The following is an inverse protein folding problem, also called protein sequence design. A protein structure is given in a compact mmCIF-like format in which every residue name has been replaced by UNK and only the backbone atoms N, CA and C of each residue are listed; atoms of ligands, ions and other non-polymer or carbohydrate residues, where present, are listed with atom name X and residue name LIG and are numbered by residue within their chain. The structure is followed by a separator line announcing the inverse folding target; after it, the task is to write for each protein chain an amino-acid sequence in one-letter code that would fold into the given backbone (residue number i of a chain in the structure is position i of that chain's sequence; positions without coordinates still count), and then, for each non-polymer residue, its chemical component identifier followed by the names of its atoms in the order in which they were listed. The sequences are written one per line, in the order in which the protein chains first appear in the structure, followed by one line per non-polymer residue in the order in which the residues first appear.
data_IF_569376758066
#
_entry.id   IF_569376758066
#
_cell.length_a   1.000
_cell.length_b   1.000
_cell.length_c   1.000
_cell.angle_alpha   90.00
_cell.angle_beta   90.00
_cell.angle_gamma   90.00
#
_symmetry.space_group_name_H-M   'P 1'
#
loop_
_entity.id
_entity.type
_entity.pdbx_description
1 polymer ?
#
# COMPACT_ATOMS: atom_id res chain seq x y z
N UNK A 1 47.45 1.94 62.39
CA UNK A 1 47.64 2.34 60.87
C UNK A 1 47.06 0.71 60.66
N UNK A 2 46.27 0.86 59.49
CA UNK A 2 45.93 -0.54 58.61
C UNK A 2 44.48 -0.83 58.84
N UNK A 3 43.57 -0.52 58.47
CA UNK A 3 42.75 -1.73 58.08
C UNK A 3 41.34 -1.01 57.14
N UNK A 4 42.27 0.02 56.06
CA UNK A 4 41.93 0.33 54.43
C UNK A 4 40.96 -1.30 54.11
N UNK A 5 40.12 -0.82 53.25
CA UNK A 5 39.23 -1.99 52.73
C UNK A 5 37.81 -2.35 53.04
N UNK A 6 36.69 -1.11 53.60
CA UNK A 6 35.41 -2.03 53.94
C UNK A 6 35.13 -1.80 52.00
N UNK A 7 35.47 -3.14 51.37
CA UNK A 7 34.82 -3.48 50.24
C UNK A 7 33.14 -3.54 50.34
N UNK A 8 32.25 -2.33 49.67
CA UNK A 8 31.15 -2.49 49.27
C UNK A 8 30.64 -3.41 48.74
N UNK A 9 30.15 -4.36 49.27
CA UNK A 9 29.30 -5.31 48.39
C UNK A 9 28.73 -4.80 47.24
N UNK A 10 29.83 -5.35 46.13
CA UNK A 10 28.71 -5.53 44.79
C UNK A 10 27.12 -6.38 44.82
N UNK A 11 26.70 -5.83 45.19
CA UNK A 11 25.03 -6.46 44.59
C UNK A 11 25.05 -6.96 43.69
N UNK A 12 25.26 -8.39 43.18
CA UNK A 12 25.25 -9.10 42.12
C UNK A 12 23.41 -9.00 41.98
N UNK A 13 22.70 -7.44 41.53
CA UNK A 13 21.37 -8.07 40.29
C UNK A 13 21.19 -8.62 39.55
N UNK A 14 21.48 -10.19 39.79
CA UNK A 14 20.83 -11.26 38.81
C UNK A 14 19.08 -10.66 38.74
N UNK A 15 18.89 -9.81 37.75
CA UNK A 15 18.01 -9.37 37.06
C UNK A 15 18.08 -8.59 35.63
N UNK A 16 18.88 -9.12 34.89
CA UNK A 16 18.65 -8.55 33.20
C UNK A 16 19.47 -9.57 32.12
N UNK A 17 19.77 -10.87 32.87
CA UNK A 17 19.44 -11.61 31.15
C UNK A 17 18.69 -11.23 30.54
N UNK A 18 18.60 -9.97 29.52
CA UNK A 18 17.97 -10.06 28.76
C UNK A 18 17.97 -10.83 27.96
N UNK A 19 16.98 -12.03 27.57
CA UNK A 19 16.95 -12.99 26.77
C UNK A 19 17.57 -12.60 25.21
N UNK A 20 18.86 -13.53 24.93
CA UNK A 20 18.90 -13.17 23.40
C UNK A 20 18.18 -13.20 22.69
N UNK A 21 17.51 -12.45 22.64
CA UNK A 21 16.31 -12.31 21.31
C UNK A 21 16.85 -13.28 20.01
N UNK A 22 16.72 -14.26 20.12
CA UNK A 22 17.14 -15.32 18.60
C UNK A 22 16.75 -14.43 17.55
N UNK A 23 17.32 -14.98 16.86
CA UNK A 23 16.93 -14.51 15.18
C UNK A 23 16.06 -14.56 14.79
N UNK A 24 15.34 -14.01 13.58
CA UNK A 24 14.02 -14.36 12.92
C UNK A 24 12.61 -14.60 13.29
N UNK A 25 12.34 -14.19 15.05
CA UNK A 25 10.66 -14.20 15.09
C UNK A 25 10.69 -13.22 14.48
N UNK A 26 9.33 -13.18 13.59
CA UNK A 26 8.30 -11.92 13.07
C UNK A 26 7.48 -11.87 14.17
N UNK A 27 7.82 -10.94 14.94
CA UNK A 27 6.87 -10.47 15.96
C UNK A 27 5.25 -10.08 14.91
N UNK A 28 4.48 -10.49 14.45
CA UNK A 28 3.66 -10.17 13.61
C UNK A 28 2.38 -9.51 14.52
N UNK A 29 3.11 -8.28 14.70
CA UNK A 29 1.94 -7.39 15.27
C UNK A 29 0.88 -7.33 14.28
N UNK A 30 -0.73 -7.34 15.11
CA UNK A 30 -2.06 -7.37 14.73
C UNK A 30 -1.78 -5.86 13.60
N UNK A 31 -1.00 -4.68 13.52
CA UNK A 31 -1.15 -4.27 12.57
C UNK A 31 0.12 -4.48 11.09
N UNK A 32 1.22 -5.51 11.60
CA UNK A 32 1.91 -6.55 10.32
C UNK A 32 0.80 -7.07 9.44
N UNK A 33 -0.08 -7.64 9.99
CA UNK A 33 -1.17 -8.68 9.83
C UNK A 33 -1.99 -8.09 8.72
N UNK A 34 -2.29 -6.50 8.83
CA UNK A 34 -3.47 -5.69 8.78
C UNK A 34 -2.53 -5.23 7.60
N UNK A 35 -1.65 -4.86 7.25
CA UNK A 35 -0.95 -4.31 6.32
C UNK A 35 -0.73 -4.95 5.11
N UNK A 36 -0.07 -6.02 5.37
CA UNK A 36 0.18 -7.32 4.44
C UNK A 36 -1.31 -7.63 3.63
N UNK A 37 -2.37 -7.70 4.55
CA UNK A 37 -3.51 -8.20 4.01
C UNK A 37 -3.87 -7.39 3.27
N UNK A 38 -4.05 -5.61 3.25
CA UNK A 38 -4.32 -4.64 2.73
C UNK A 38 -3.26 -4.54 1.34
N UNK A 39 -2.04 -4.98 1.77
CA UNK A 39 -0.75 -4.85 0.28
C UNK A 39 -1.57 -6.06 -0.41
N UNK A 40 -2.10 -6.84 0.12
CA UNK A 40 -2.09 -8.15 -1.11
C UNK A 40 -3.29 -7.91 -1.47
N UNK A 41 -4.54 -7.39 -1.20
CA UNK A 41 -5.38 -6.78 -1.75
C UNK A 41 -5.14 -5.47 -3.13
N UNK A 42 -4.41 -4.78 -2.44
CA UNK A 42 -3.57 -3.83 -3.70
C UNK A 42 -3.78 -4.59 -4.86
N UNK A 43 -2.44 -5.23 -4.59
CA UNK A 43 -1.92 -5.89 -5.53
C UNK A 43 -2.89 -6.97 -6.38
N UNK A 44 -3.83 -7.69 -5.91
CA UNK A 44 -4.46 -8.68 -6.66
C UNK A 44 -5.28 -8.28 -7.11
N UNK A 45 -6.06 -7.28 -6.78
CA UNK A 45 -7.12 -6.05 -7.57
C UNK A 45 -6.24 -5.23 -8.94
N UNK A 46 -4.90 -5.13 -8.49
CA UNK A 46 -4.22 -4.57 -9.73
C UNK A 46 -4.04 -5.74 -10.87
N UNK A 47 -3.71 -6.91 -10.67
CA UNK A 47 -3.47 -8.08 -11.37
C UNK A 47 -4.87 -7.97 -12.12
N UNK A 48 -6.14 -8.01 -11.72
CA UNK A 48 -7.31 -8.49 -11.99
C UNK A 48 -7.43 -6.54 -13.25
N UNK A 49 -7.20 -5.77 -13.15
CA UNK A 49 -7.14 -4.78 -13.97
C UNK A 49 -6.26 -4.76 -15.00
N UNK A 50 -5.01 -5.10 -14.80
CA UNK A 50 -3.71 -6.07 -15.46
C UNK A 50 -4.68 -6.39 -16.84
N UNK A 51 -5.10 -7.60 -16.39
CA UNK A 51 -5.79 -8.57 -17.45
C UNK A 51 -6.85 -8.87 -17.70
N UNK A 52 -7.95 -7.31 -17.21
CA UNK A 52 -8.98 -6.74 -17.80
C UNK A 52 -8.83 -6.01 -18.85
N UNK A 53 -7.71 -5.12 -18.75
CA UNK A 53 -7.30 -4.00 -19.97
C UNK A 53 -6.43 -4.69 -21.06
N UNK A 54 -5.37 -5.46 -20.29
CA UNK A 54 -4.53 -6.04 -21.20
C UNK A 54 -4.92 -6.34 -22.59
N UNK A 55 -6.30 -7.33 -22.11
CA UNK A 55 -6.96 -8.04 -23.31
C UNK A 55 -7.81 -6.99 -24.07
N UNK A 56 -8.38 -6.32 -23.85
CA UNK A 56 -8.55 -5.01 -25.20
C UNK A 56 -7.63 -3.71 -25.81
N UNK A 57 -6.52 -4.07 -25.13
CA UNK A 57 -5.28 -3.77 -26.02
C UNK A 57 -4.83 -5.13 -27.01
N UNK A 58 -5.03 -6.00 -27.09
CA UNK A 58 -4.97 -7.12 -27.45
C UNK A 58 -5.46 -7.02 -28.53
N UNK A 59 -6.76 -7.22 -28.09
CA UNK A 59 -7.85 -7.20 -29.23
C UNK A 59 -7.83 -6.15 -30.34
N UNK A 60 -8.01 -4.85 -29.81
CA UNK A 60 -7.33 -3.40 -30.27
C UNK A 60 -6.21 -3.61 -32.02
N UNK A 61 -4.80 -4.22 -31.09
CA UNK A 61 -4.02 -4.39 -32.06
C UNK A 61 -4.06 -5.85 -33.13
N UNK A 62 -4.44 -6.40 -33.12
CA UNK A 62 -5.69 -7.90 -33.02
C UNK A 62 -6.17 -7.41 -34.78
N UNK A 63 -7.11 -6.36 -34.63
CA UNK A 63 -8.11 -5.35 -35.39
C UNK A 63 -7.06 -4.89 -36.08
N UNK A 64 -6.01 -4.63 -36.16
CA UNK A 64 -5.08 -3.49 -37.04
C UNK A 64 -5.09 -2.21 -36.65
N UNK A 65 -5.65 -1.94 -35.13
CA UNK A 65 -5.34 -0.78 -35.07
C UNK A 65 -4.81 -0.27 -33.83
N UNK A 66 -4.28 0.86 -33.82
CA UNK A 66 -3.49 1.52 -32.48
C UNK A 66 -4.16 1.23 -31.29
N UNK A 67 -3.18 0.80 -30.08
CA UNK A 67 -3.96 0.78 -28.70
C UNK A 67 -4.46 1.88 -28.22
N UNK A 68 -5.84 1.99 -27.56
CA UNK A 68 -6.16 3.33 -27.35
C UNK A 68 -5.60 3.56 -25.96
N UNK A 69 -5.53 4.46 -25.74
CA UNK A 69 -4.48 5.01 -24.63
C UNK A 69 -5.26 5.18 -23.43
N UNK A 70 -6.38 4.68 -23.14
CA UNK A 70 -7.54 4.75 -22.09
C UNK A 70 -6.42 3.17 -21.54
N UNK A 71 -6.74 2.26 -22.14
CA UNK A 71 -6.21 1.27 -21.57
C UNK A 71 -4.50 1.15 -21.32
N UNK A 72 -4.13 1.31 -22.04
CA UNK A 72 -2.82 1.59 -21.67
C UNK A 72 -2.04 2.03 -20.79
N UNK A 73 -3.28 3.26 -20.33
CA UNK A 73 -2.98 4.00 -19.37
C UNK A 73 -3.27 3.27 -18.06
N UNK A 74 -4.22 2.40 -18.08
CA UNK A 74 -5.04 1.62 -17.12
C UNK A 74 -4.07 0.70 -16.62
N UNK A 75 -3.35 -0.33 -17.56
CA UNK A 75 -2.35 -1.38 -17.87
C UNK A 75 -0.89 -0.71 -16.36
N UNK A 76 -0.50 0.18 -17.45
CA UNK A 76 0.69 1.18 -16.43
C UNK A 76 0.32 1.57 -15.21
N UNK A 77 -1.05 2.06 -14.58
CA UNK A 77 -0.67 2.26 -13.21
C UNK A 77 -1.04 1.06 -12.50
N UNK A 78 -1.97 0.05 -13.08
CA UNK A 78 -2.29 -1.14 -12.67
C UNK A 78 -0.87 -1.81 -12.28
N UNK A 79 0.42 -1.91 -12.89
CA UNK A 79 1.86 -2.55 -12.70
C UNK A 79 2.17 -1.54 -12.24
N UNK A 80 2.33 -0.22 -12.06
CA UNK A 80 2.73 0.29 -11.10
C UNK A 80 2.58 0.06 -9.66
N UNK A 81 1.05 0.04 -9.24
CA UNK A 81 0.29 -0.21 -8.17
C UNK A 81 0.88 -2.02 -7.35
N UNK A 82 0.82 -2.66 -8.62
CA UNK A 82 1.16 -3.89 -8.55
C UNK A 82 2.42 -4.16 -7.40
N UNK A 83 3.91 -3.35 -8.51
CA UNK A 83 4.86 -3.23 -7.74
C UNK A 83 5.26 -2.76 -6.34
N UNK A 84 4.61 -1.51 -5.92
CA UNK A 84 4.62 -0.96 -4.90
C UNK A 84 3.88 -1.74 -4.04
N UNK A 85 2.54 -2.61 -4.11
CA UNK A 85 2.06 -2.95 -3.24
C UNK A 85 2.90 -4.48 -2.95
N UNK A 86 3.84 -5.00 -3.78
CA UNK A 86 5.16 -6.07 -3.12
C UNK A 86 6.30 -4.95 -2.51
N UNK A 87 6.37 -4.30 -2.68
CA UNK A 87 7.36 -3.38 -2.30
C UNK A 87 7.53 -3.01 -0.72
N UNK A 88 5.95 -2.73 -0.64
CA UNK A 88 5.41 -2.10 1.08
C UNK A 88 4.56 -2.59 1.63
N UNK A 89 4.78 -4.42 0.82
CA UNK A 89 4.35 -5.74 1.75
C UNK A 89 5.85 -6.05 2.60
N UNK A 90 6.52 -5.55 2.05
CA UNK A 90 8.04 -6.22 2.91
C UNK A 90 8.26 -5.44 4.51
N UNK A 91 9.14 -5.89 5.18
CA UNK A 91 9.02 -4.97 6.81
C UNK A 91 10.49 -4.40 5.96
N UNK A 92 11.01 -4.57 5.10
CA UNK A 92 11.94 -3.76 4.85
C UNK A 92 12.27 -2.05 5.10
N UNK A 93 10.50 -1.77 4.06
CA UNK A 93 10.55 -0.62 4.07
C UNK A 93 9.52 0.49 5.01
N UNK A 94 10.05 1.18 5.81
CA UNK A 94 9.62 1.88 6.60
C UNK A 94 8.22 2.52 5.87
N UNK A 95 7.09 2.11 5.75
CA UNK A 95 5.92 2.61 4.91
C UNK A 95 5.47 3.61 5.27
N UNK A 96 5.10 4.14 6.36
CA UNK A 96 4.95 5.49 7.05
C UNK A 96 5.64 6.81 6.18
N UNK A 97 7.20 6.78 6.18
CA UNK A 97 8.12 7.56 5.19
C UNK A 97 7.65 8.02 3.85
N UNK A 98 6.95 6.83 3.44
CA UNK A 98 6.45 6.95 1.82
C UNK A 98 4.98 6.89 1.60
N UNK A 99 4.08 7.54 2.43
CA UNK A 99 2.85 7.60 2.55
C UNK A 99 2.53 8.53 0.96
N UNK A 100 3.44 9.35 0.68
CA UNK A 100 3.48 10.18 -0.94
C UNK A 100 3.26 9.21 -1.50
N UNK A 101 4.31 8.00 -1.75
CA UNK A 101 3.85 7.15 -3.03
C UNK A 101 1.99 6.76 -2.84
N UNK A 102 2.10 6.46 -1.69
CA UNK A 102 0.69 5.45 -1.80
C UNK A 102 -0.57 6.63 -2.24
N UNK A 103 -0.12 8.17 -1.70
CA UNK A 103 -0.91 9.18 -2.28
C UNK A 103 -0.87 9.34 -3.68
N UNK A 104 0.43 9.17 -4.43
CA UNK A 104 0.34 9.53 -5.97
C UNK A 104 0.00 8.14 -6.15
N UNK A 105 0.10 7.10 -6.05
CA UNK A 105 -1.00 5.86 -6.90
C UNK A 105 -2.36 5.98 -6.56
N UNK A 106 -2.89 6.11 -5.45
CA UNK A 106 -4.63 6.69 -5.64
C UNK A 106 -4.80 7.86 -6.10
N UNK A 107 -3.79 9.16 -6.49
CA UNK A 107 -4.56 9.65 -7.37
C UNK A 107 -4.08 9.16 -8.97
N UNK A 108 -3.55 8.49 -9.21
CA UNK A 108 -3.30 7.90 -10.25
C UNK A 108 -4.95 6.54 -11.11
N UNK A 109 -5.29 6.41 -9.53
CA UNK A 109 -6.30 5.07 -9.69
C UNK A 109 -7.66 6.20 -9.52
N UNK A 110 -7.50 7.95 -9.45
CA UNK A 110 -8.52 8.40 -9.64
C UNK A 110 -8.76 8.82 -10.98
N UNK A 111 -7.94 8.99 -11.37
CA UNK A 111 -7.68 9.23 -12.82
C UNK A 111 -8.16 8.33 -13.84
N UNK A 112 -8.23 7.22 -13.36
CA UNK A 112 -8.33 6.48 -14.32
C UNK A 112 -9.77 6.01 -13.83
N UNK A 113 -10.36 6.17 -12.83
CA UNK A 113 -11.45 5.84 -12.08
C UNK A 113 -13.02 6.69 -12.53
N UNK A 114 -12.23 8.35 -12.87
CA UNK A 114 -12.39 9.18 -13.58
C UNK A 114 -12.79 9.06 -14.86
N UNK A 115 -12.08 8.25 -15.59
CA UNK A 115 -11.90 8.08 -17.13
C UNK A 115 -13.19 6.82 -17.12
N UNK A 116 -12.89 5.94 -16.60
CA UNK A 116 -13.73 4.93 -16.66
C UNK A 116 -15.01 5.06 -15.99
N UNK A 117 -15.18 5.90 -15.08
CA UNK A 117 -16.58 5.62 -14.49
C UNK A 117 -17.56 6.43 -14.87
N UNK A 118 -16.97 7.82 -15.72
CA UNK A 118 -18.20 8.45 -16.51
C UNK A 118 -18.45 8.07 -18.46
N UNK A 119 -17.45 7.12 -18.64
CA UNK A 119 -17.48 6.62 -19.48
C UNK A 119 -18.49 5.33 -19.69
N UNK A 120 -18.78 4.39 -18.74
CA UNK A 120 -19.43 2.99 -18.42
C UNK A 120 -20.35 3.16 -17.45
N UNK A 121 -20.01 3.73 -16.30
CA UNK A 121 -21.25 3.77 -14.90
C UNK A 121 -22.75 4.95 -15.86
N UNK A 122 -22.79 5.65 -16.31
CA UNK A 122 -24.07 5.88 -16.89
C UNK A 122 -23.90 5.51 -18.23
N UNK A 123 -23.41 4.52 -18.75
CA UNK A 123 -23.96 3.89 -20.19
C UNK A 123 -25.13 2.59 -19.78
N UNK A 124 -26.42 3.00 -20.77
CA UNK A 124 -27.22 1.98 -20.87
C UNK A 124 -26.93 0.82 -21.25
N UNK A 125 -27.32 -0.61 -20.99
CA UNK A 125 -27.15 -1.45 -21.38
C UNK A 125 -28.68 -2.25 -22.23
N UNK A 126 -29.47 -1.30 -22.97
CA UNK A 126 -30.41 -1.13 -23.63
C UNK A 126 -29.97 -2.41 -24.78
N UNK A 127 -28.91 -2.81 -25.09
CA UNK A 127 -28.77 -3.48 -26.18
C UNK A 127 -28.34 -5.24 -25.52
N UNK A 128 -28.11 -5.26 -24.00
CA UNK A 128 -27.86 -6.46 -23.38
C UNK A 128 -26.28 -6.47 -24.07
N UNK A 129 -25.10 -5.53 -24.42
CA UNK A 129 -23.97 -5.69 -24.82
C UNK A 129 -22.88 -5.90 -23.53
N UNK A 130 -22.54 -7.40 -23.35
CA UNK A 130 -21.66 -8.05 -22.32
C UNK A 130 -20.29 -7.26 -22.34
N UNK A 131 -19.63 -6.85 -22.92
CA UNK A 131 -18.91 -5.64 -22.93
C UNK A 131 -18.88 -4.69 -21.92
N UNK A 132 -20.17 -4.01 -22.19
CA UNK A 132 -20.07 -2.50 -21.51
C UNK A 132 -20.46 -2.92 -20.21
N UNK A 133 -21.38 -4.67 -19.62
CA UNK A 133 -21.35 -4.65 -18.59
C UNK A 133 -20.10 -4.97 -17.65
N UNK A 134 -18.91 -6.33 -18.63
CA UNK A 134 -17.80 -6.12 -17.69
C UNK A 134 -17.35 -4.87 -17.41
N UNK A 135 -17.13 -4.22 -18.58
CA UNK A 135 -16.46 -2.60 -18.38
C UNK A 135 -16.90 -1.75 -16.76
N UNK A 136 -18.30 -1.88 -16.80
CA UNK A 136 -19.40 -1.31 -15.12
C UNK A 136 -18.17 -2.07 -14.21
N UNK A 137 -18.58 -3.39 -13.96
CA UNK A 137 -17.55 -4.04 -13.17
C UNK A 137 -16.14 -3.63 -12.98
N UNK A 138 -15.76 -3.82 -14.24
CA UNK A 138 -13.87 -3.04 -13.82
C UNK A 138 -13.57 -1.48 -13.19
N UNK A 139 -14.90 -0.63 -13.62
CA UNK A 139 -14.80 0.23 -13.07
C UNK A 139 -14.94 0.62 -11.69
N UNK A 140 -16.01 -0.66 -10.88
CA UNK A 140 -15.96 -0.77 -9.61
C UNK A 140 -15.03 -1.15 -8.78
N UNK A 141 -14.16 -2.19 -10.01
CA UNK A 141 -12.53 -2.58 -9.16
C UNK A 141 -11.71 -1.41 -8.79
N UNK A 142 -11.65 -0.79 -9.87
CA UNK A 142 -10.96 0.75 -10.10
C UNK A 142 -11.27 1.44 -9.10
N UNK A 143 -12.90 1.58 -8.34
CA UNK A 143 -13.16 2.77 -7.86
C UNK A 143 -12.61 1.92 -5.77
N UNK A 144 -12.30 0.47 -5.90
CA UNK A 144 -12.17 -0.46 -4.59
C UNK A 144 -11.00 0.15 -4.53
N UNK A 145 -10.41 -0.49 -5.46
CA UNK A 145 -8.49 -0.20 -5.68
C UNK A 145 -7.97 1.28 -5.37
N UNK A 146 -8.42 2.69 -5.95
CA UNK A 146 -8.45 3.64 -5.49
C UNK A 146 -9.12 3.89 -3.96
N UNK A 147 -10.07 3.50 -3.68
CA UNK A 147 -10.50 3.32 -1.65
C UNK A 147 -8.80 3.04 -0.91
N UNK A 148 -8.57 1.72 -1.23
CA UNK A 148 -7.36 1.06 -0.27
C UNK A 148 -6.17 1.79 -0.95
N UNK A 149 -5.65 2.34 -1.86
CA UNK A 149 -5.04 3.24 -1.99
C UNK A 149 -4.66 4.66 -1.15
N UNK A 150 -6.09 4.65 -1.66
CA UNK A 150 -6.79 6.48 -0.38
C UNK A 150 -6.49 6.36 1.17
N UNK A 151 -6.82 5.06 1.61
CA UNK A 151 -6.87 4.58 3.11
C UNK A 151 -5.08 4.56 3.75
N UNK A 152 -4.56 3.58 2.87
CA UNK A 152 -2.57 3.48 2.97
C UNK A 152 -2.45 4.96 3.02
N UNK A 153 -2.65 5.80 2.26
CA UNK A 153 -2.10 7.05 1.83
C UNK A 153 -2.52 7.89 3.28
N UNK A 154 -4.09 8.04 3.50
CA UNK A 154 -4.25 8.98 4.49
C UNK A 154 -3.85 8.20 5.93
N UNK A 155 -3.34 6.70 6.40
CA UNK A 155 -2.99 5.99 7.48
C UNK A 155 -1.67 6.49 7.55
N UNK A 156 -0.66 6.57 6.65
CA UNK A 156 0.63 6.96 6.60
C UNK A 156 0.66 8.51 6.54
N UNK A 157 -0.22 9.23 5.99
CA UNK A 157 0.19 10.58 6.69
C UNK A 157 0.07 10.84 7.98
N UNK A 158 -0.77 10.13 8.88
CA UNK A 158 -1.46 10.34 10.08
C UNK A 158 -0.84 10.06 11.13
N UNK A 159 -0.17 8.50 10.42
CA UNK A 159 1.17 7.69 11.53
C UNK A 159 2.38 9.18 11.62
N UNK A 160 2.80 9.51 10.30
CA UNK A 160 4.14 10.52 9.75
C UNK A 160 4.13 12.03 10.77
N UNK A 161 2.47 12.57 10.91
CA UNK A 161 2.67 13.39 11.33
C UNK A 161 2.31 13.37 13.23
N UNK A 162 1.85 12.37 14.15
CA UNK A 162 2.10 12.30 15.15
C UNK A 162 3.35 11.65 15.40
N UNK A 163 4.38 11.06 14.34
CA UNK A 163 5.81 11.16 14.60
C UNK A 163 6.37 12.16 14.61
N UNK A 164 6.27 13.25 14.05
CA UNK A 164 6.83 14.78 13.41
C UNK A 164 6.27 15.39 15.15
N UNK A 165 5.15 15.41 15.81
CA UNK A 165 4.58 15.98 16.68
C UNK A 165 5.17 15.55 17.73
N UNK A 166 5.39 14.43 18.35
CA UNK A 166 6.07 13.80 19.43
C UNK A 166 7.80 14.00 18.99
N UNK A 167 8.30 14.45 18.59
CA UNK A 167 10.00 14.79 18.73
C UNK A 167 10.01 16.15 18.89
N UNK A 168 8.99 17.10 18.43
CA UNK A 168 8.60 18.75 18.66
C UNK A 168 8.38 18.83 20.20
N UNK A 169 7.44 18.05 20.95
CA UNK A 169 7.85 18.44 22.45
C UNK A 169 8.85 17.80 23.12
N UNK A 170 9.78 16.81 22.38
CA UNK A 170 10.96 16.30 23.10
C UNK A 170 12.15 17.13 22.94
N UNK A 171 12.50 18.19 22.30
CA UNK A 171 13.27 19.05 21.69
C UNK A 171 13.00 20.02 22.55
N UNK A 172 11.74 20.65 23.19
CA UNK A 172 11.61 21.79 23.71
C UNK A 172 11.45 21.66 25.73
N UNK A 173 11.96 20.68 25.48
CA UNK A 173 12.29 20.17 27.63
C UNK A 173 14.19 19.74 27.51
N UNK A 174 14.78 20.69 26.57
CA UNK A 174 16.06 20.55 26.45
C UNK A 174 16.24 22.43 26.93
#
# INVERSE_FOLDING_TARGET
MLKFLSRGSIRDNNNSEKPVSRAGTFDLSIGSWLRIITRLFQFVMALVVIGLYAQDIRRSVSNGSAPDAKWVYAVFVSSLSALFAVIFATPLVKSWMFFYIDAFIWFLWLVLFGIFGKMYIPANNDDGDKDVERMKRAAWIDLTNLLLWAGTAVYGAVVFWKWRKGRAMQGSSV
#
